data_IF_254637477053
#
_entry.id   IF_254637477053
#
_cell.length_a   1.000
_cell.length_b   1.000
_cell.length_c   1.000
_cell.angle_alpha   90.00
_cell.angle_beta   90.00
_cell.angle_gamma   90.00
#
_symmetry.space_group_name_H-M   'P 1'
#
loop_
_entity.id
_entity.type
_entity.pdbx_description
1 polymer ?
#
# COMPACT_ATOMS: atom_id res chain seq x y z
N UNK A 1 -0.45 0.39 22.92
CA UNK A 1 -0.60 1.71 23.47
C UNK A 1 -0.46 2.21 21.93
N UNK A 2 -0.65 3.58 21.91
CA UNK A 2 -0.35 4.79 20.83
C UNK A 2 -0.25 5.98 21.69
N UNK A 3 0.37 7.06 21.92
CA UNK A 3 0.07 7.86 22.97
C UNK A 3 -0.29 7.55 24.11
N UNK A 4 0.26 6.65 24.93
CA UNK A 4 0.06 5.76 26.38
C UNK A 4 -1.81 5.92 26.36
N UNK A 5 -2.41 5.92 24.98
CA UNK A 5 -3.96 5.28 24.75
C UNK A 5 -4.21 4.02 24.54
N UNK A 6 -4.80 2.92 25.46
CA UNK A 6 -5.38 1.68 24.71
C UNK A 6 -6.07 1.91 23.62
N UNK A 7 -5.60 1.05 22.58
CA UNK A 7 -6.85 0.87 21.17
C UNK A 7 -6.86 -0.46 20.94
N UNK A 8 -8.23 -0.62 20.55
CA UNK A 8 -8.41 -1.73 19.81
C UNK A 8 -8.45 -1.73 18.43
N UNK A 9 -7.48 -2.83 17.62
CA UNK A 9 -7.47 -2.97 15.96
C UNK A 9 -7.80 -3.96 15.88
N UNK A 10 -9.04 -3.89 15.02
CA UNK A 10 -9.21 -5.01 14.36
C UNK A 10 -8.42 -4.76 13.10
N UNK A 11 -8.11 -6.07 12.49
CA UNK A 11 -7.18 -6.36 11.10
C UNK A 11 -7.85 -7.41 10.36
N UNK A 12 -8.00 -6.83 8.79
CA UNK A 12 -8.88 -7.50 7.77
C UNK A 12 -7.87 -7.62 6.40
N UNK A 13 -7.54 -9.09 6.23
CA UNK A 13 -6.18 -9.16 5.24
C UNK A 13 -7.38 -9.86 4.33
N UNK A 14 -6.83 -9.26 3.31
CA UNK A 14 -7.62 -9.36 1.97
C UNK A 14 -6.58 -9.81 0.68
N UNK A 15 -7.17 -11.09 -0.46
CA UNK A 15 -6.40 -11.69 -1.16
C UNK A 15 -6.34 -10.47 -2.38
N UNK A 16 -4.85 -9.83 -2.98
CA UNK A 16 -4.70 -9.53 -4.27
C UNK A 16 -4.65 -10.00 -5.45
N UNK A 17 -4.99 -11.39 -6.07
CA UNK A 17 -5.16 -11.92 -6.48
C UNK A 17 -6.60 -11.08 -7.36
N UNK A 18 -6.77 -11.20 -8.92
CA UNK A 18 -8.01 -10.74 -9.85
C UNK A 18 -9.31 -11.67 -9.35
N UNK A 19 -8.58 -12.97 -9.06
CA UNK A 19 -10.16 -13.96 -8.86
C UNK A 19 -11.37 -13.44 -7.80
N UNK A 20 -10.10 -12.67 -6.30
CA UNK A 20 -10.92 -11.73 -5.63
C UNK A 20 -11.24 -10.65 -5.69
N UNK A 21 -11.18 -9.53 -6.87
CA UNK A 21 -11.61 -8.34 -7.03
C UNK A 21 -13.67 -8.00 -6.92
N UNK A 22 -13.89 -9.21 -6.91
CA UNK A 22 -15.64 -9.11 -6.68
C UNK A 22 -15.85 -9.26 -4.49
N UNK A 23 -14.79 -9.81 -4.18
CA UNK A 23 -15.19 -10.11 -3.43
C UNK A 23 -14.03 -9.25 -2.02
N UNK A 24 -13.32 -8.91 -2.35
CA UNK A 24 -12.58 -7.90 -1.54
C UNK A 24 -13.22 -6.63 -1.38
N UNK A 25 -14.03 -6.02 -1.66
CA UNK A 25 -14.81 -4.98 -1.41
C UNK A 25 -15.88 -4.93 -0.48
N UNK A 26 -16.14 -6.21 -0.43
CA UNK A 26 -17.06 -6.47 0.97
C UNK A 26 -16.51 -6.41 1.84
N UNK A 27 -15.25 -6.16 2.52
CA UNK A 27 -14.49 -6.17 3.11
C UNK A 27 -14.17 -4.52 3.57
N UNK A 28 -14.85 -3.70 2.82
CA UNK A 28 -13.94 -2.30 2.82
C UNK A 28 -15.13 -1.52 3.82
N UNK A 29 -16.74 -1.83 4.05
CA UNK A 29 -17.65 -0.79 4.84
C UNK A 29 -16.72 -0.89 6.38
N UNK A 30 -16.89 0.38 6.83
CA UNK A 30 -16.77 0.72 8.24
C UNK A 30 -14.62 0.76 8.50
N UNK A 31 -14.64 0.50 7.71
CA UNK A 31 -12.80 0.71 7.17
C UNK A 31 -12.47 2.13 8.16
N UNK A 32 -11.62 2.45 9.35
CA UNK A 32 -11.12 3.46 9.35
C UNK A 32 -9.81 3.46 8.62
N UNK A 33 -9.17 2.63 8.26
CA UNK A 33 -7.71 3.44 7.66
C UNK A 33 -7.09 1.67 6.98
N UNK A 34 -7.09 2.34 5.27
CA UNK A 34 -6.40 1.21 5.11
C UNK A 34 -4.84 1.02 4.66
N UNK A 35 -4.53 0.07 4.78
CA UNK A 35 -2.62 0.01 4.57
C UNK A 35 -3.00 -0.58 2.88
N UNK A 36 -2.52 0.23 2.06
CA UNK A 36 -1.88 -0.04 0.49
C UNK A 36 -0.52 -0.58 0.17
N UNK A 37 -0.23 -1.92 0.37
CA UNK A 37 0.89 -2.20 0.58
C UNK A 37 1.64 -2.80 -1.21
N UNK A 38 2.81 -2.10 -1.26
CA UNK A 38 3.61 -2.39 -2.32
C UNK A 38 5.12 -3.45 -1.97
N UNK A 39 5.64 -4.18 -3.00
CA UNK A 39 6.98 -4.70 -2.47
C UNK A 39 7.77 -4.16 -3.26
N UNK A 40 8.68 -3.42 -2.16
CA UNK A 40 10.63 -2.70 -2.81
C UNK A 40 11.40 -3.41 -3.85
N UNK A 41 10.71 -4.67 -3.98
CA UNK A 41 11.72 -5.51 -5.02
C UNK A 41 10.80 -5.88 -6.17
N UNK A 42 9.49 -5.49 -6.38
CA UNK A 42 8.47 -5.67 -7.24
C UNK A 42 8.07 -4.14 -7.99
N UNK A 43 8.26 -3.81 -9.04
CA UNK A 43 8.27 -2.52 -9.63
C UNK A 43 6.74 -2.39 -9.91
N UNK A 44 6.01 -3.54 -10.56
CA UNK A 44 5.11 -3.92 -10.82
C UNK A 44 3.90 -3.37 -9.87
N UNK A 45 4.09 -4.32 -8.90
CA UNK A 45 3.19 -3.96 -7.26
C UNK A 45 3.17 -2.50 -6.78
N UNK A 46 4.24 -1.67 -7.24
CA UNK A 46 4.28 -0.04 -7.13
C UNK A 46 3.32 0.74 -8.00
N UNK A 47 3.33 0.28 -9.20
CA UNK A 47 3.00 0.74 -10.30
C UNK A 47 1.15 0.28 -9.78
N UNK A 48 0.88 -0.33 -9.62
CA UNK A 48 -0.40 -1.42 -9.42
C UNK A 48 -1.21 -0.58 -8.32
N UNK A 49 -0.56 0.14 -7.16
CA UNK A 49 -1.19 1.25 -6.52
C UNK A 49 -1.85 2.29 -6.80
N UNK A 50 -1.05 2.83 -8.40
CA UNK A 50 -1.67 3.98 -8.65
C UNK A 50 -2.82 3.55 -10.17
N UNK A 51 -2.13 2.59 -10.65
CA UNK A 51 -3.63 1.83 -11.87
C UNK A 51 -4.60 1.00 -11.83
N UNK A 52 -4.60 0.31 -10.12
CA UNK A 52 -5.66 -0.89 -9.82
C UNK A 52 -6.36 -0.43 -8.35
N UNK A 53 -5.11 -0.32 -7.19
CA UNK A 53 -5.48 -0.42 -5.85
C UNK A 53 -6.05 0.94 -5.53
N UNK A 54 -5.33 2.39 -5.57
CA UNK A 54 -6.14 2.75 -4.87
C UNK A 54 -7.34 3.96 -5.57
N UNK A 55 -7.48 3.54 -7.36
CA UNK A 55 -9.07 3.62 -7.93
C UNK A 55 -9.69 2.96 -7.06
N UNK A 56 -9.20 1.29 -6.57
CA UNK A 56 -10.51 0.56 -6.03
C UNK A 56 -10.96 0.55 -5.11
N UNK A 57 -10.19 1.70 -4.33
CA UNK A 57 -10.67 2.31 -2.66
C UNK A 57 -11.14 3.29 -2.99
N UNK A 58 -11.03 4.15 -3.80
CA UNK A 58 -11.90 5.51 -4.02
C UNK A 58 -12.94 5.40 -4.26
N UNK A 59 -13.11 3.96 -5.48
CA UNK A 59 -14.47 4.25 -5.73
C UNK A 59 -15.80 3.70 -4.57
N UNK A 60 -14.61 2.65 -3.75
CA UNK A 60 -16.20 2.64 -2.87
C UNK A 60 -15.63 3.63 -1.89
N UNK A 61 -15.05 3.66 -0.96
CA UNK A 61 -14.53 4.58 0.03
C UNK A 61 -13.92 5.87 -0.60
N UNK A 62 -14.52 7.07 -0.89
CA UNK A 62 -13.95 8.10 -1.78
C UNK A 62 -13.13 9.10 -0.97
N UNK A 63 -12.92 9.16 0.36
CA UNK A 63 -12.08 10.08 1.80
C UNK A 63 -11.69 9.01 2.28
N UNK A 64 -11.48 7.55 1.91
CA UNK A 64 -10.21 6.81 2.93
C UNK A 64 -9.03 7.26 2.99
N UNK A 65 -8.43 7.62 4.61
CA UNK A 65 -7.48 7.29 5.02
C UNK A 65 -6.57 6.24 4.35
N UNK A 66 -5.39 6.15 3.83
CA UNK A 66 -4.35 5.45 3.01
C UNK A 66 -3.04 5.41 3.64
N UNK A 67 -2.97 4.93 4.74
CA UNK A 67 -1.28 4.45 4.63
C UNK A 67 -0.65 3.61 3.53
N UNK A 68 0.46 4.06 2.90
CA UNK A 68 1.04 3.52 1.59
C UNK A 68 2.35 2.62 2.29
N UNK A 69 2.23 1.34 2.32
CA UNK A 69 3.73 0.85 2.63
C UNK A 69 4.47 0.29 1.85
N UNK A 70 6.02 0.13 1.72
CA UNK A 70 6.72 -0.51 1.36
C UNK A 70 7.26 -1.72 1.86
N UNK A 71 7.14 -2.92 1.52
CA UNK A 71 7.18 -4.23 1.82
C UNK A 71 8.63 -4.59 1.42
N UNK A 72 9.04 -5.62 1.97
CA UNK A 72 10.46 -6.87 1.97
C UNK A 72 11.44 -6.07 1.70
N UNK A 73 11.53 -4.75 2.54
CA UNK A 73 12.49 -4.38 2.40
C UNK A 73 13.99 -4.79 2.95
N UNK A 74 13.74 -6.22 3.53
CA UNK A 74 15.27 -7.13 3.47
C UNK A 74 15.40 -8.04 1.94
N UNK A 75 14.96 -7.52 1.62
CA UNK A 75 15.48 -8.46 0.09
C UNK A 75 15.59 -7.23 -0.85
N UNK A 76 15.49 -5.81 -0.49
CA UNK A 76 15.80 -4.72 -1.49
C UNK A 76 17.32 -4.77 -1.20
N UNK A 77 17.76 -4.56 0.41
CA UNK A 77 18.89 -4.62 0.89
C UNK A 77 19.73 -5.82 0.93
N UNK A 78 19.45 -6.85 0.16
CA UNK A 78 20.04 -8.39 -0.11
C UNK A 78 21.03 -8.16 -1.19
N UNK A 79 21.83 -8.64 -1.44
CA UNK A 79 22.66 -9.24 -2.79
C UNK A 79 22.36 -9.91 -4.02
N UNK A 80 20.85 -10.58 -3.63
CA UNK A 80 20.50 -11.50 -4.39
C UNK A 80 19.16 -11.01 -4.25
N UNK A 81 18.29 -10.32 -3.59
CA UNK A 81 16.99 -10.07 -3.49
C UNK A 81 16.74 -9.46 -4.46
N UNK A 82 17.39 -8.54 -5.25
CA UNK A 82 16.90 -7.31 -6.76
C UNK A 82 17.30 -8.89 -7.63
N UNK A 83 16.73 -8.88 -8.60
CA UNK A 83 16.62 -9.64 -9.86
C UNK A 83 17.67 -8.55 -10.79
N UNK A 84 18.86 -8.80 -11.03
CA UNK A 84 19.68 -7.84 -11.77
C UNK A 84 18.95 -7.22 -13.05
N UNK A 85 17.43 -7.28 -13.52
CA UNK A 85 16.55 -6.75 -14.27
C UNK A 85 15.40 -5.50 -13.45
N UNK A 86 15.59 -5.63 -12.12
CA UNK A 86 14.93 -4.55 -12.03
C UNK A 86 15.15 -3.88 -10.84
N UNK A 87 14.80 -2.29 -11.72
CA UNK A 87 15.24 -1.09 -10.58
C UNK A 87 14.40 -1.28 -9.28
N UNK A 88 14.94 -1.19 -8.18
CA UNK A 88 14.21 -1.13 -6.84
C UNK A 88 13.26 -0.02 -6.56
N UNK A 89 12.29 0.08 -6.22
CA UNK A 89 11.58 1.22 -5.96
C UNK A 89 12.49 1.85 -4.60
N UNK A 90 12.59 3.48 -5.06
CA UNK A 90 13.16 4.48 -4.17
C UNK A 90 12.59 4.85 -3.56
N UNK A 91 12.81 5.40 -2.46
CA UNK A 91 12.04 6.60 -1.09
C UNK A 91 11.37 8.27 -1.90
N UNK A 92 12.85 8.47 -2.78
CA UNK A 92 12.80 9.59 -3.89
C UNK A 92 11.46 9.58 -4.73
N UNK A 93 11.06 8.23 -5.25
CA UNK A 93 10.28 7.92 -6.01
C UNK A 93 8.86 8.45 -5.55
N UNK A 94 9.11 7.32 -4.15
CA UNK A 94 7.50 7.04 -3.81
C UNK A 94 7.23 8.96 -3.44
N UNK A 95 8.08 9.23 -2.92
CA UNK A 95 7.80 10.90 -2.37
C UNK A 95 7.38 11.64 -3.25
N UNK A 96 8.02 11.78 -4.04
CA UNK A 96 7.62 12.64 -5.44
C UNK A 96 6.44 12.50 -6.04
N UNK A 97 6.08 10.57 -6.39
CA UNK A 97 4.71 10.66 -6.77
C UNK A 97 3.62 10.70 -5.77
N UNK A 98 3.63 10.69 -4.40
CA UNK A 98 2.41 11.13 -3.41
C UNK A 98 2.37 12.15 -3.04
N UNK A 99 3.52 13.01 -2.83
CA UNK A 99 3.80 14.64 -2.08
C UNK A 99 3.13 15.64 -3.65
N UNK A 100 3.28 14.97 -4.78
CA UNK A 100 2.57 15.98 -5.87
C UNK A 100 1.11 15.50 -5.92
N UNK A 101 0.78 14.44 -5.55
CA UNK A 101 -0.28 13.93 -5.63
C UNK A 101 -1.61 15.25 -4.38
N UNK A 102 -2.85 15.76 -4.39
CA UNK A 102 -3.62 15.99 -3.84
C UNK A 102 -4.10 15.20 -3.22
N UNK A 103 -3.49 14.31 -2.74
CA UNK A 103 -4.17 12.79 -1.82
C UNK A 103 -3.34 12.89 -0.43
N UNK A 104 -4.40 12.91 0.56
CA UNK A 104 -3.29 12.50 2.30
C UNK A 104 -2.83 10.85 2.11
N UNK A 105 -1.82 11.32 1.31
CA UNK A 105 -1.10 9.74 1.74
C UNK A 105 0.27 9.89 2.99
N UNK A 106 -0.09 9.34 4.01
CA UNK A 106 1.09 9.38 5.17
C UNK A 106 2.36 8.42 5.19
N UNK A 107 2.99 8.89 4.86
CA UNK A 107 4.61 8.32 4.82
C UNK A 107 5.03 6.98 5.62
N UNK A 108 5.00 5.88 5.79
CA UNK A 108 5.74 5.50 6.92
C UNK A 108 6.90 4.40 6.30
N UNK A 109 8.09 4.73 6.51
CA UNK A 109 8.90 3.59 6.33
C UNK A 109 9.74 3.41 7.46
#
# INVERSE_FOLDING_TARGET
MVDRKPVNLGLWDTAGQEDYDRLRPLSYPQTDVFLLCFSLVSRTSFENVRSKWYPEISAHVPNAPIILVGTKRDLRDSPNGLKSTTLPVTYSEVSCYYTNSSHSFINYT
#
